data_IF_464819980866
#
_entry.id   IF_464819980866
#
_cell.length_a   1.000
_cell.length_b   1.000
_cell.length_c   1.000
_cell.angle_alpha   90.00
_cell.angle_beta   90.00
_cell.angle_gamma   90.00
#
_symmetry.space_group_name_H-M   'P 1'
#
loop_
_entity.id
_entity.type
_entity.pdbx_description
1 polymer ?
#
# COMPACT_ATOMS: atom_id res chain seq x y z
N UNK A 1 18.13 -3.86 -33.82
CA UNK A 1 17.95 -3.67 -31.93
C UNK A 1 18.16 -1.84 -31.83
N UNK A 2 16.64 -1.89 -31.24
CA UNK A 2 16.44 -0.60 -30.98
C UNK A 2 16.62 -0.62 -29.41
N UNK A 3 17.35 0.25 -29.04
CA UNK A 3 18.07 0.51 -27.39
C UNK A 3 16.75 1.83 -26.67
N UNK A 4 15.99 0.99 -26.12
CA UNK A 4 15.36 2.18 -25.43
C UNK A 4 15.77 2.85 -24.47
N UNK A 5 16.02 3.88 -24.35
CA UNK A 5 16.82 4.93 -23.47
C UNK A 5 16.07 4.34 -22.30
N UNK A 6 16.50 4.62 -21.15
CA UNK A 6 15.90 4.74 -19.61
C UNK A 6 15.10 5.89 -19.14
N UNK A 7 13.93 6.03 -19.15
CA UNK A 7 13.45 6.80 -18.66
C UNK A 7 13.23 7.17 -17.76
N UNK A 8 14.27 8.63 -18.01
CA UNK A 8 14.46 9.31 -16.57
C UNK A 8 13.34 10.30 -15.78
N UNK A 9 13.23 9.92 -14.98
CA UNK A 9 12.40 10.21 -13.73
C UNK A 9 12.26 11.56 -13.43
N UNK A 10 13.11 12.24 -13.81
CA UNK A 10 12.85 13.91 -14.37
C UNK A 10 12.08 14.37 -15.22
N UNK A 11 12.04 13.52 -16.81
CA UNK A 11 11.58 13.93 -17.73
C UNK A 11 9.85 13.40 -17.30
N UNK A 12 9.55 12.66 -16.80
CA UNK A 12 8.15 12.38 -16.56
C UNK A 12 7.40 13.45 -15.49
N UNK A 13 8.42 14.10 -14.75
CA UNK A 13 7.79 15.16 -13.86
C UNK A 13 7.60 16.42 -15.23
N UNK A 14 8.92 16.80 -15.59
CA UNK A 14 8.82 17.36 -16.48
C UNK A 14 7.28 17.73 -17.67
N UNK A 15 7.60 16.70 -18.51
CA UNK A 15 6.09 15.92 -19.07
C UNK A 15 4.33 16.20 -18.25
N UNK A 16 4.36 15.79 -17.24
CA UNK A 16 3.21 16.04 -16.28
C UNK A 16 3.09 18.17 -16.59
N UNK A 17 3.97 18.90 -16.00
CA UNK A 17 3.79 19.89 -16.07
C UNK A 17 4.12 20.90 -17.19
N UNK A 18 4.76 20.38 -18.47
CA UNK A 18 4.63 20.69 -19.67
C UNK A 18 3.13 20.68 -20.56
N UNK A 19 2.55 19.82 -19.79
CA UNK A 19 1.05 19.75 -20.41
C UNK A 19 -0.18 20.22 -20.22
N UNK A 20 0.52 21.28 -19.08
CA UNK A 20 -0.25 22.25 -18.01
C UNK A 20 -0.65 23.43 -19.11
N UNK A 21 0.21 23.69 -19.94
CA UNK A 21 0.27 24.99 -20.60
C UNK A 21 -0.57 24.83 -21.96
N UNK A 22 -1.07 24.26 -22.79
CA UNK A 22 -1.65 24.45 -24.05
C UNK A 22 -3.20 23.93 -24.26
N UNK A 23 -3.82 23.57 -23.60
CA UNK A 23 -5.80 23.79 -24.02
C UNK A 23 -6.12 23.43 -22.62
N UNK A 24 -7.20 24.10 -23.25
CA UNK A 24 -8.37 24.97 -22.57
C UNK A 24 -8.79 24.41 -20.70
N UNK A 25 -8.84 25.25 -19.67
CA UNK A 25 -9.05 24.81 -18.40
C UNK A 25 -9.94 23.74 -17.79
N UNK A 26 -10.64 23.11 -18.70
CA UNK A 26 -11.70 22.49 -18.21
C UNK A 26 -11.50 20.77 -18.21
N UNK A 27 -10.19 20.08 -19.06
CA UNK A 27 -9.43 19.18 -18.81
C UNK A 27 -8.44 19.00 -17.81
N UNK A 28 -8.05 19.71 -17.40
CA UNK A 28 -6.61 20.05 -16.74
C UNK A 28 -7.63 19.52 -15.16
N UNK A 29 -7.91 19.97 -14.94
CA UNK A 29 -8.98 20.06 -13.25
C UNK A 29 -9.30 18.68 -12.81
N UNK A 30 -9.74 17.66 -14.28
CA UNK A 30 -10.29 16.27 -14.10
C UNK A 30 -9.23 15.02 -13.56
N UNK A 31 -7.77 16.03 -14.80
CA UNK A 31 -7.14 14.83 -14.27
C UNK A 31 -5.86 15.39 -12.79
N UNK A 32 -6.04 16.26 -12.40
CA UNK A 32 -5.43 16.29 -11.45
C UNK A 32 -6.10 16.13 -10.30
N UNK A 33 -7.11 16.07 -10.09
CA UNK A 33 -7.83 15.09 -9.17
C UNK A 33 -8.22 13.94 -9.21
N UNK A 34 -7.53 13.65 -10.30
CA UNK A 34 -7.54 11.78 -10.42
C UNK A 34 -6.23 11.48 -10.29
N UNK A 35 -4.92 12.08 -9.96
CA UNK A 35 -3.83 11.68 -9.58
C UNK A 35 -3.58 11.03 -8.33
N UNK A 36 -3.01 9.76 -8.06
CA UNK A 36 -2.94 9.04 -6.52
C UNK A 36 -2.35 10.08 -5.68
N UNK A 37 -2.58 10.51 -4.54
CA UNK A 37 -2.14 11.41 -3.44
C UNK A 37 -0.55 10.18 -3.06
N UNK A 38 0.31 11.06 -2.51
CA UNK A 38 1.46 10.55 -2.04
C UNK A 38 1.17 9.94 -0.99
N UNK A 39 1.79 8.92 -0.94
CA UNK A 39 1.81 8.00 0.26
C UNK A 39 2.58 7.92 1.72
N UNK A 40 2.15 9.43 2.14
CA UNK A 40 3.08 9.98 3.61
C UNK A 40 1.84 10.01 4.31
N UNK A 41 2.26 10.05 5.37
CA UNK A 41 1.02 10.51 6.51
C UNK A 41 0.61 11.88 6.25
N UNK A 42 -0.99 12.00 6.85
CA UNK A 42 -1.49 13.20 6.65
C UNK A 42 -2.49 13.18 8.16
N UNK A 43 -2.81 14.70 8.47
CA UNK A 43 -2.96 14.30 10.08
C UNK A 43 -4.45 13.96 9.79
N UNK A 44 -5.22 13.20 9.32
CA UNK A 44 -6.65 12.45 8.73
C UNK A 44 -7.12 11.92 9.73
N UNK A 45 -5.97 11.19 10.02
CA UNK A 45 -6.06 9.71 10.33
C UNK A 45 -7.09 8.92 8.87
N UNK A 46 -7.42 7.69 9.22
CA UNK A 46 -8.22 6.78 8.42
C UNK A 46 -9.90 7.66 8.29
N UNK A 47 -10.01 7.86 6.59
CA UNK A 47 -10.95 8.56 6.23
C UNK A 47 -11.72 7.76 5.35
N UNK A 48 -11.45 7.05 5.04
CA UNK A 48 -12.26 5.44 4.22
C UNK A 48 -13.50 5.14 4.55
N UNK A 49 -14.47 5.80 3.94
CA UNK A 49 -15.83 5.77 4.32
C UNK A 49 -16.34 3.99 4.00
N UNK A 50 -16.02 3.44 2.73
CA UNK A 50 -16.40 2.46 2.64
C UNK A 50 -15.64 1.00 3.55
N UNK A 51 -14.66 1.26 4.12
CA UNK A 51 -13.94 0.19 5.06
C UNK A 51 -15.07 -0.62 5.82
N UNK A 52 -14.65 -1.81 6.31
CA UNK A 52 -15.06 -2.52 7.00
C UNK A 52 -15.18 -2.42 8.10
N UNK A 53 -15.98 -2.61 9.08
CA UNK A 53 -16.17 -2.21 10.79
C UNK A 53 -15.30 -2.80 11.17
N UNK A 54 -14.87 -4.58 11.09
CA UNK A 54 -13.99 -5.17 11.60
C UNK A 54 -12.05 -4.65 10.94
N UNK A 55 -12.17 -3.58 10.11
CA UNK A 55 -11.01 -3.01 10.01
C UNK A 55 -10.86 -1.49 10.33
N UNK A 56 -11.81 -0.66 10.74
CA UNK A 56 -12.31 0.82 11.14
C UNK A 56 -11.62 0.44 12.36
N UNK A 57 -12.21 -0.52 13.59
CA UNK A 57 -11.78 -0.92 14.75
C UNK A 57 -10.73 -0.94 14.99
N UNK A 58 -9.43 -1.22 14.17
CA UNK A 58 -8.03 -0.40 14.42
C UNK A 58 -7.51 0.93 13.95
N UNK A 59 -8.35 2.04 13.62
CA UNK A 59 -8.13 3.39 12.95
C UNK A 59 -7.20 3.98 14.15
N UNK A 60 -7.41 4.17 14.95
CA UNK A 60 -6.56 4.45 15.96
C UNK A 60 -4.79 4.11 16.41
N UNK A 61 -4.74 2.94 16.04
CA UNK A 61 -3.72 2.17 16.30
C UNK A 61 -2.98 2.30 14.67
N UNK A 62 -3.22 2.53 13.26
CA UNK A 62 -3.36 2.95 12.54
C UNK A 62 -2.50 4.69 12.24
N UNK A 63 -3.52 5.03 12.58
CA UNK A 63 -3.09 6.35 12.65
C UNK A 63 -2.14 6.78 13.47
N UNK A 64 -1.98 5.66 14.58
CA UNK A 64 -0.65 5.81 15.92
C UNK A 64 0.76 5.33 14.74
N UNK A 65 0.44 4.66 14.66
CA UNK A 65 1.85 3.79 13.49
C UNK A 65 1.97 4.59 12.47
N UNK A 66 1.10 4.76 11.48
CA UNK A 66 1.07 5.38 10.61
C UNK A 66 2.30 7.16 10.82
N UNK A 67 1.21 7.78 11.92
CA UNK A 67 2.48 9.17 12.53
C UNK A 67 3.79 8.65 12.77
N UNK A 68 4.32 7.59 13.45
CA UNK A 68 5.42 7.39 13.85
C UNK A 68 6.36 6.65 12.95
N UNK A 69 5.44 5.99 11.91
CA UNK A 69 6.58 5.43 10.52
C UNK A 69 6.51 6.35 9.22
N UNK A 70 5.48 7.54 9.41
CA UNK A 70 5.09 8.67 8.05
C UNK A 70 4.39 7.42 7.33
N UNK A 71 3.87 6.86 7.23
CA UNK A 71 3.10 6.10 5.80
C UNK A 71 1.42 6.35 6.53
N UNK A 72 0.71 6.79 4.93
CA UNK A 72 -0.81 6.96 5.55
C UNK A 72 -1.45 5.82 6.19
N UNK A 73 -2.16 6.65 7.01
CA UNK A 73 -3.16 4.98 7.71
C UNK A 73 -4.52 4.54 6.70
N UNK A 74 -4.59 5.50 5.62
CA UNK A 74 -5.43 5.04 4.82
C UNK A 74 -5.04 4.03 3.57
N UNK A 75 -3.51 3.77 3.49
CA UNK A 75 -2.48 2.62 3.13
C UNK A 75 -3.09 1.82 4.10
N UNK A 76 -2.02 1.79 4.93
CA UNK A 76 -2.01 0.78 6.18
C UNK A 76 -3.60 -0.12 5.77
N UNK A 77 -4.80 0.54 6.08
CA UNK A 77 -6.27 -0.12 5.82
C UNK A 77 -6.62 -0.80 5.33
N UNK A 78 -6.18 -0.25 3.53
CA UNK A 78 -6.19 -0.68 2.15
C UNK A 78 -5.90 -2.22 2.49
N UNK A 79 -4.53 -1.90 2.77
CA UNK A 79 -3.37 -3.31 3.06
C UNK A 79 -4.07 -4.56 3.95
N UNK A 80 -4.61 -3.79 5.24
CA UNK A 80 -4.73 -5.02 6.59
C UNK A 80 -6.63 -5.25 5.84
N UNK A 81 -7.54 -4.47 4.91
CA UNK A 81 -8.48 -5.12 4.36
C UNK A 81 -8.06 -6.33 3.63
N UNK A 82 -6.95 -6.25 2.71
CA UNK A 82 -7.00 -7.09 1.85
C UNK A 82 -6.35 -8.30 2.24
N UNK A 83 -5.60 -8.43 3.14
CA UNK A 83 -4.19 -9.14 3.97
C UNK A 83 -5.16 -10.09 5.10
N UNK A 84 -5.93 -9.94 5.64
CA UNK A 84 -6.68 -10.20 6.67
C UNK A 84 -8.08 -9.60 7.30
N UNK A 85 -8.85 -9.34 6.26
CA UNK A 85 -10.04 -8.84 6.26
C UNK A 85 -10.16 -8.34 8.03
N UNK A 86 -9.33 -7.38 8.92
CA UNK A 86 -9.28 -6.69 10.05
C UNK A 86 -8.98 -7.91 10.89
N UNK A 87 -8.67 -9.47 10.79
CA UNK A 87 -8.79 -10.09 11.68
C UNK A 87 -7.48 -10.23 12.57
N UNK A 88 -6.93 -9.89 13.68
CA UNK A 88 -5.52 -10.58 13.86
C UNK A 88 -5.19 -11.40 14.34
N UNK A 89 -6.41 -12.86 14.63
CA UNK A 89 -5.82 -14.14 14.18
C UNK A 89 -5.85 -14.70 12.99
N UNK A 90 -5.63 -14.20 12.06
CA UNK A 90 -5.46 -14.43 10.28
C UNK A 90 -4.45 -15.07 10.49
N UNK A 91 -3.82 -16.39 9.71
CA UNK A 91 -2.73 -17.25 9.56
C UNK A 91 -3.28 -18.05 8.38
N UNK A 92 -2.09 -17.76 7.35
CA UNK A 92 -2.33 -18.42 5.77
C UNK A 92 -1.23 -19.97 6.01
N UNK A 93 -0.61 -19.84 7.11
CA UNK A 93 0.62 -21.18 7.53
C UNK A 93 2.45 -20.29 7.36
N UNK A 94 1.91 -19.28 6.44
CA UNK A 94 3.13 -18.62 6.12
C UNK A 94 3.43 -17.76 6.73
N UNK A 95 1.99 -16.68 6.27
CA UNK A 95 2.03 -15.34 7.28
C UNK A 95 0.83 -15.10 8.65
N UNK A 96 0.95 -14.50 9.20
CA UNK A 96 0.40 -14.06 10.50
C UNK A 96 -0.55 -12.62 10.68
N UNK A 97 -1.62 -12.39 11.08
CA UNK A 97 -2.06 -11.07 12.07
C UNK A 97 -2.69 -10.29 11.06
N UNK A 98 -2.73 -9.52 11.26
CA UNK A 98 -4.17 -8.60 10.66
C UNK A 98 -2.94 -7.67 9.66
N UNK A 99 -1.93 -7.62 9.51
CA UNK A 99 -0.80 -7.00 7.98
C UNK A 99 -0.23 -8.52 7.31
N UNK A 100 -0.45 -9.64 7.79
CA UNK A 100 0.00 -11.21 7.38
C UNK A 100 1.67 -11.12 6.81
N UNK A 101 2.37 -10.27 8.37
CA UNK A 101 3.76 -10.48 8.16
C UNK A 101 4.00 -11.85 7.83
N UNK A 102 5.31 -12.39 7.41
CA UNK A 102 5.84 -13.35 7.21
C UNK A 102 6.76 -13.80 8.45
N UNK A 103 7.23 -14.69 8.53
CA UNK A 103 8.67 -15.35 9.67
C UNK A 103 9.91 -14.04 9.22
N UNK A 104 10.55 -14.54 8.39
CA UNK A 104 11.43 -14.21 7.59
C UNK A 104 11.54 -12.17 7.90
N UNK A 105 10.36 -12.07 7.05
CA UNK A 105 10.01 -10.62 6.97
C UNK A 105 9.71 -9.56 8.27
N UNK A 106 9.56 -11.04 9.36
CA UNK A 106 9.21 -10.07 10.76
C UNK A 106 10.66 -10.00 11.76
N UNK A 107 11.71 -10.86 11.33
CA UNK A 107 12.97 -10.79 11.80
C UNK A 107 13.54 -9.62 11.10
N UNK A 108 13.51 -9.76 9.78
CA UNK A 108 14.31 -7.89 9.46
C UNK A 108 13.87 -6.97 9.91
N UNK A 109 12.58 -7.19 9.80
CA UNK A 109 11.81 -5.86 10.59
C UNK A 109 12.11 -5.50 12.02
N UNK A 110 12.22 -6.58 12.59
CA UNK A 110 12.58 -6.49 14.34
C UNK A 110 14.14 -6.14 14.48
N UNK A 111 15.09 -6.72 13.81
CA UNK A 111 15.73 -6.52 14.25
C UNK A 111 17.16 -5.05 13.54
N UNK A 112 16.15 -4.47 12.32
CA UNK A 112 16.73 -3.52 11.79
C UNK A 112 16.06 -1.89 11.55
N UNK A 113 14.89 -1.90 12.25
CA UNK A 113 14.13 -1.52 11.95
C UNK A 113 13.04 -0.52 13.63
N UNK A 114 12.69 -1.99 14.13
CA UNK A 114 12.21 -2.28 15.54
C UNK A 114 13.34 -2.25 16.61
N UNK A 115 14.60 -2.29 16.41
CA UNK A 115 15.75 -3.22 17.86
C UNK A 115 14.90 -3.69 18.72
N UNK A 116 14.07 -4.75 18.38
CA UNK A 116 13.06 -5.81 19.09
C UNK A 116 13.94 -6.90 18.79
N UNK A 117 13.92 -7.78 19.99
CA UNK A 117 14.51 -9.19 20.16
C UNK A 117 13.60 -10.17 19.26
N UNK A 118 14.03 -10.70 18.37
CA UNK A 118 13.04 -11.74 17.99
C UNK A 118 12.20 -12.79 18.28
N UNK A 119 12.35 -12.50 19.49
CA UNK A 119 11.53 -13.79 20.95
C UNK A 119 10.85 -12.87 21.66
N UNK A 120 10.18 -11.44 20.91
CA UNK A 120 9.76 -10.53 22.07
C UNK A 120 8.79 -10.22 21.54
N UNK A 121 8.22 -10.42 20.18
CA UNK A 121 6.60 -10.23 19.74
C UNK A 121 5.82 -11.23 19.16
N UNK A 122 4.43 -10.81 18.94
CA UNK A 122 3.00 -11.13 18.65
C UNK A 122 2.37 -10.68 17.41
N UNK A 123 2.97 -11.37 16.74
CA UNK A 123 1.87 -10.43 15.24
C UNK A 123 0.65 -10.77 15.05
N UNK A 124 -0.33 -11.97 16.28
CA UNK A 124 -1.31 -12.05 16.24
C UNK A 124 -2.16 -10.82 17.23
N UNK A 125 -0.64 -9.91 17.86
CA UNK A 125 -1.67 -9.11 18.77
C UNK A 125 -1.70 -7.69 17.78
N UNK A 126 -3.13 -6.85 17.81
CA UNK A 126 -3.63 -6.40 17.07
C UNK A 126 -2.26 -4.86 16.50
N UNK A 127 -2.26 -4.10 17.80
CA UNK A 127 -1.15 -3.10 17.70
C UNK A 127 0.39 -3.69 17.34
N UNK A 128 0.92 -4.89 18.05
CA UNK A 128 1.87 -5.52 17.00
C UNK A 128 2.08 -5.70 15.46
N UNK A 129 1.15 -6.00 15.38
CA UNK A 129 0.98 -6.46 14.05
C UNK A 129 1.19 -5.07 13.00
N UNK A 130 -0.04 -4.31 13.50
CA UNK A 130 0.16 -2.79 12.73
C UNK A 130 0.96 -2.07 12.49
N UNK A 131 2.04 -2.07 13.79
CA UNK A 131 3.08 -1.48 14.14
C UNK A 131 4.52 -2.00 13.22
N UNK A 132 4.60 -3.63 12.85
CA UNK A 132 5.42 -3.98 11.72
C UNK A 132 4.99 -3.94 10.49
N UNK A 133 4.01 -3.85 10.17
CA UNK A 133 3.35 -3.64 8.75
C UNK A 133 3.58 -2.18 8.58
N UNK A 134 3.38 -1.42 9.26
CA UNK A 134 3.81 0.22 8.74
C UNK A 134 5.37 0.24 8.81
N UNK A 135 6.37 -0.69 9.80
CA UNK A 135 7.45 -0.43 9.64
C UNK A 135 8.20 -0.75 8.50
N UNK A 136 7.27 -2.02 7.46
CA UNK A 136 7.40 -2.36 6.51
C UNK A 136 7.14 -1.59 5.12
N UNK A 137 5.72 -1.23 5.12
CA UNK A 137 5.79 0.20 4.21
C UNK A 137 6.22 0.55 4.60
N UNK A 138 7.19 1.44 5.22
CA UNK A 138 8.31 2.68 5.55
C UNK A 138 9.25 2.71 4.94
N UNK A 139 9.84 1.04 4.92
CA UNK A 139 10.65 0.78 4.42
C UNK A 139 10.53 0.92 2.62
N UNK A 140 9.68 -0.20 2.32
CA UNK A 140 9.37 -0.21 0.96
C UNK A 140 9.32 1.09 -0.12
N UNK A 141 8.53 1.87 0.70
CA UNK A 141 8.50 3.57 0.17
C UNK A 141 9.44 3.88 0.32
N UNK A 142 10.55 4.08 1.36
CA UNK A 142 11.60 4.26 1.21
C UNK A 142 12.24 4.06 -0.17
N UNK A 143 12.63 2.56 -0.32
CA UNK A 143 13.71 2.25 -1.08
C UNK A 143 12.79 2.74 -2.60
N UNK A 144 11.79 2.75 -3.03
CA UNK A 144 10.90 3.54 -4.21
C UNK A 144 10.69 4.59 -4.31
N UNK A 145 10.57 6.10 -3.22
CA UNK A 145 11.04 6.77 -3.64
C UNK A 145 12.37 7.41 -3.14
N UNK A 146 13.32 6.58 -2.82
CA UNK A 146 15.02 7.27 -2.13
C UNK A 146 14.88 8.10 -1.33
N UNK A 147 13.54 8.09 -0.50
CA UNK A 147 13.11 8.88 0.45
C UNK A 147 12.63 10.08 -0.10
N UNK A 148 12.74 10.51 -1.07
CA UNK A 148 12.32 11.92 -1.49
C UNK A 148 10.75 11.65 -1.76
N UNK A 149 10.17 12.83 -1.63
CA UNK A 149 8.85 12.92 -0.87
C UNK A 149 7.84 13.28 -2.08
N UNK A 150 9.44 14.15 -3.21
CA UNK A 150 8.24 14.25 -4.05
C UNK A 150 8.58 13.31 -5.65
N UNK A 151 9.06 12.05 -5.29
CA UNK A 151 8.96 10.79 -6.63
C UNK A 151 7.76 10.35 -6.05
N UNK A 152 7.52 10.48 -4.65
CA UNK A 152 5.50 9.83 -4.27
C UNK A 152 4.59 10.17 -5.87
N UNK A 153 5.14 9.36 -6.82
CA UNK A 153 4.35 9.51 -7.90
C UNK A 153 3.07 8.29 -7.46
N UNK A 154 2.47 8.60 -9.05
CA UNK A 154 1.41 7.93 -9.21
C UNK A 154 1.42 6.31 -9.33
N UNK A 155 2.30 5.96 -9.81
CA UNK A 155 2.47 4.32 -9.51
C UNK A 155 4.16 3.96 -8.10
N UNK A 156 3.75 4.80 -7.06
CA UNK A 156 4.22 4.17 -5.60
C UNK A 156 3.69 3.45 -5.16
N UNK A 157 2.25 3.57 -4.91
CA UNK A 157 1.15 2.45 -4.21
C UNK A 157 1.19 1.40 -4.60
N UNK A 158 1.11 0.88 -6.28
CA UNK A 158 1.51 -0.18 -6.92
C UNK A 158 2.60 -0.85 -6.67
N UNK A 159 3.90 -0.03 -6.64
CA UNK A 159 5.35 -0.41 -6.40
C UNK A 159 5.46 -1.00 -5.03
N UNK A 160 5.28 -0.28 -4.39
CA UNK A 160 4.87 -0.49 -2.94
C UNK A 160 4.07 -2.02 -2.46
N UNK A 161 2.88 -2.09 -2.65
CA UNK A 161 2.21 -3.31 -3.20
C UNK A 161 2.59 -4.44 -3.51
N UNK A 162 2.96 -4.27 -4.86
CA UNK A 162 4.28 -5.31 -5.41
C UNK A 162 4.76 -6.39 -4.64
N UNK A 163 5.71 -4.94 -4.06
CA UNK A 163 6.58 -5.45 -3.25
C UNK A 163 6.23 -5.64 -2.15
N UNK A 164 5.03 -5.59 -1.54
CA UNK A 164 4.26 -5.98 -0.04
C UNK A 164 4.56 -7.54 -0.29
N UNK A 165 3.58 -7.91 -0.93
CA UNK A 165 3.30 -9.06 -1.87
C UNK A 165 4.01 -10.26 -2.07
N UNK A 166 4.61 -9.06 -3.59
CA UNK A 166 5.69 -10.57 -4.14
C UNK A 166 6.63 -10.16 -4.20
N UNK A 167 7.51 -9.21 -3.25
CA UNK A 167 8.83 -9.08 -2.89
C UNK A 167 9.38 -7.97 -3.85
N UNK A 168 10.53 -7.88 -3.74
CA UNK A 168 11.51 -6.52 -4.66
C UNK A 168 10.84 -6.65 -5.62
N UNK A 169 11.81 -8.24 -6.26
CA UNK A 169 11.34 -8.53 -7.42
C UNK A 169 10.56 -8.18 -8.22
N UNK A 170 8.87 -8.34 -8.05
CA UNK A 170 7.88 -7.81 -8.15
C UNK A 170 7.79 -6.68 -8.52
N UNK A 171 8.25 -5.43 -7.71
CA UNK A 171 8.47 -4.13 -7.91
C UNK A 171 9.28 -3.80 -8.89
N UNK A 172 10.50 -4.49 -9.16
CA UNK A 172 11.21 -3.92 -10.27
C UNK A 172 10.86 -5.02 -11.34
N UNK A 173 10.05 -5.40 -11.52
CA UNK A 173 9.47 -6.28 -13.06
C UNK A 173 8.55 -5.20 -13.63
N UNK A 174 7.54 -4.54 -12.84
CA UNK A 174 6.72 -3.49 -12.98
C UNK A 174 7.92 -2.20 -13.38
N UNK A 175 8.93 -1.55 -12.66
CA UNK A 175 9.84 -0.51 -12.94
C UNK A 175 10.45 -0.86 -14.41
N UNK A 176 10.65 -2.01 -14.61
CA UNK A 176 11.55 -1.96 -15.75
C UNK A 176 11.09 -2.68 -16.75
N UNK A 177 9.32 -2.24 -17.03
CA UNK A 177 8.09 -2.66 -17.90
C UNK A 177 8.06 -4.22 -18.43
N UNK A 178 9.04 -5.18 -17.65
CA UNK A 178 9.26 -6.58 -17.83
C UNK A 178 7.82 -7.75 -17.54
N UNK A 179 6.88 -6.83 -16.75
CA UNK A 179 5.77 -7.10 -16.09
C UNK A 179 5.65 -8.35 -15.00
N UNK A 180 4.81 -8.69 -14.16
CA UNK A 180 5.09 -9.79 -12.82
C UNK A 180 4.58 -11.09 -13.82
N UNK A 181 5.59 -12.34 -13.46
CA UNK A 181 4.94 -14.01 -14.02
C UNK A 181 3.61 -13.67 -13.31
N UNK A 182 3.32 -13.73 -12.13
CA UNK A 182 3.04 -14.44 -10.56
C UNK A 182 1.56 -13.69 -10.47
N UNK A 183 0.44 -13.99 -11.14
CA UNK A 183 -0.86 -13.67 -11.32
C UNK A 183 -1.81 -12.89 -9.52
N UNK A 184 -0.93 -13.13 -9.22
CA UNK A 184 -1.46 -13.15 -7.85
C UNK A 184 -0.85 -12.05 -7.28
N UNK A 185 -0.01 -11.72 -7.52
CA UNK A 185 0.85 -10.22 -7.26
C UNK A 185 0.37 -9.43 -7.93
N UNK A 186 0.21 -9.81 -9.41
CA UNK A 186 -0.76 -8.44 -10.57
C UNK A 186 -1.90 -7.80 -9.79
N UNK A 187 -3.15 -9.51 -9.24
CA UNK A 187 -4.11 -8.41 -9.11
C UNK A 187 -4.29 -7.89 -7.57
N UNK A 188 -3.39 -8.35 -6.56
CA UNK A 188 -3.17 -7.51 -5.56
C UNK A 188 -2.80 -6.25 -5.55
N UNK A 189 -1.69 -5.63 -6.16
CA UNK A 189 -0.76 -4.26 -6.49
C UNK A 189 -2.11 -3.50 -7.29
N UNK A 190 -2.59 -4.26 -8.02
CA UNK A 190 -3.51 -3.56 -8.89
C UNK A 190 -4.48 -2.71 -8.20
N UNK A 191 -5.45 -4.11 -7.26
CA UNK A 191 -6.48 -3.86 -6.24
C UNK A 191 -6.17 -2.53 -5.44
N UNK A 192 -5.18 -2.80 -4.33
CA UNK A 192 -4.29 -2.10 -3.46
C UNK A 192 -4.39 -0.59 -3.95
N UNK A 193 -3.55 -0.43 -5.31
CA UNK A 193 -3.86 1.17 -5.81
C UNK A 193 -4.64 1.44 -6.31
N UNK A 194 -6.13 0.54 -7.35
CA UNK A 194 -7.26 1.30 -7.48
C UNK A 194 -7.51 1.71 -5.89
N UNK A 195 -8.35 0.81 -5.06
CA UNK A 195 -8.58 1.17 -3.88
C UNK A 195 -7.80 2.74 -3.06
N UNK A 196 -6.72 2.95 -3.27
CA UNK A 196 -5.94 3.90 -2.97
C UNK A 196 -6.51 5.44 -3.56
N UNK A 197 -6.96 5.16 -5.33
CA UNK A 197 -7.49 6.01 -5.96
C UNK A 197 -8.87 6.42 -5.45
N UNK A 198 -9.58 4.73 -5.40
CA UNK A 198 -10.73 5.45 -4.52
C UNK A 198 -11.24 5.70 -2.83
N UNK A 199 -10.01 6.01 -2.43
CA UNK A 199 -9.95 5.80 -0.68
C UNK A 199 -11.03 6.95 -0.49
N UNK A 200 -11.13 8.24 -1.32
CA UNK A 200 -12.42 9.60 -1.02
C UNK A 200 -13.51 9.46 -1.27
N UNK A 201 -13.54 8.33 -2.18
CA UNK A 201 -15.19 8.28 -3.04
C UNK A 201 -15.87 7.87 -1.34
N UNK A 202 -17.48 7.68 -1.92
CA UNK A 202 -18.19 7.15 -1.07
C UNK A 202 -18.36 5.51 -1.07
N UNK A 203 -17.33 5.47 -1.99
CA UNK A 203 -18.11 3.74 -2.17
C UNK A 203 -16.44 3.18 -2.97
N UNK A 204 -16.05 2.22 -3.63
CA UNK A 204 -15.42 1.73 -3.88
C UNK A 204 -15.33 0.43 -5.04
N UNK A 205 -15.33 1.20 -6.01
CA UNK A 205 -15.75 -0.73 -7.18
C UNK A 205 -14.57 -2.19 -7.00
N UNK A 206 -13.24 -0.94 -6.89
CA UNK A 206 -12.62 -2.37 -6.65
C UNK A 206 -12.75 -3.05 -5.02
N UNK A 207 -13.21 -2.81 -3.89
CA UNK A 207 -13.32 -2.98 -2.99
C UNK A 207 -14.56 -4.20 -3.05
N UNK A 208 -15.83 -3.75 -3.96
CA UNK A 208 -16.87 -4.60 -4.32
C UNK A 208 -16.44 -5.74 -4.82
N UNK A 209 -15.61 -6.10 -5.92
CA UNK A 209 -15.05 -6.76 -6.95
C UNK A 209 -14.36 -7.46 -5.88
N UNK A 210 -13.14 -7.12 -5.03
CA UNK A 210 -12.47 -7.82 -4.26
C UNK A 210 -13.55 -8.71 -3.19
N UNK A 211 -14.78 -8.38 -2.72
CA UNK A 211 -15.50 -9.00 -1.79
C UNK A 211 -16.14 -9.92 -2.52
N UNK A 212 -16.70 -10.29 -4.18
CA UNK A 212 -16.81 -11.08 -4.42
C UNK A 212 -16.53 -12.35 -5.07
N UNK A 213 -14.65 -11.88 -5.20
CA UNK A 213 -13.54 -12.67 -5.18
C UNK A 213 -12.89 -13.19 -3.93
N UNK A 214 -13.61 -13.34 -2.67
CA UNK A 214 -13.34 -14.06 -1.24
C UNK A 214 -13.01 -13.20 -0.49
N UNK A 215 -13.03 -11.89 -0.57
CA UNK A 215 -12.84 -10.92 0.15
C UNK A 215 -13.71 -11.06 1.23
N UNK A 216 -14.70 -11.29 1.24
CA UNK A 216 -16.03 -11.38 2.10
C UNK A 216 -15.69 -12.39 2.81
N UNK A 217 -15.13 -13.40 2.43
CA UNK A 217 -15.12 -14.21 3.89
C UNK A 217 -14.18 -13.64 4.68
N UNK A 218 -13.02 -13.47 4.07
CA UNK A 218 -12.02 -12.80 5.16
C UNK A 218 -12.74 -12.30 6.57
N UNK A 219 -13.34 -10.80 5.91
CA UNK A 219 -14.43 -10.12 6.63
C UNK A 219 -15.17 -10.48 7.78
N UNK A 220 -15.70 -12.06 7.17
CA UNK A 220 -16.62 -12.85 8.66
C UNK A 220 -16.02 -13.40 9.12
N UNK A 221 -14.37 -13.87 9.32
CA UNK A 221 -14.20 -13.93 9.59
C UNK A 221 -13.46 -12.97 11.03
N UNK A 222 -13.21 -12.30 10.53
CA UNK A 222 -12.98 -11.20 11.47
C UNK A 222 -13.79 -10.97 12.78
N UNK A 223 -14.86 -11.00 12.97
CA UNK A 223 -15.90 -11.10 13.42
C UNK A 223 -15.59 -11.22 15.24
#
# INVERSE_FOLDING_TARGET
MKRRLPINRQNVLLLAAGAILAIGGVFIVQEVQNMPQPLHYQDKGVTIQWLPQSVKRWSKDMDTMGKKYNVDPNLLAIIMTIESGGNPKANSGVATGLMQITKPTSRDIASKYLQKPVSRYNLEDGPTSIEFGAAYLAMLRKEYTQGNSDLETMYTAELVAAAYNGGFGAANAIETGEGINDSQTIVYSRDVFNMWRERHAAGSPTFNRWLERGGQSLINSAK
#
